data_IF_273053468913
#
_entry.id   IF_273053468913
#
_cell.length_a   1.000
_cell.length_b   1.000
_cell.length_c   1.000
_cell.angle_alpha   90.00
_cell.angle_beta   90.00
_cell.angle_gamma   90.00
#
_symmetry.space_group_name_H-M   'P 1'
#
loop_
_entity.id
_entity.type
_entity.pdbx_description
1 polymer ?
#
# COMPACT_ATOMS: atom_id res chain seq x y z
N UNK A 1 -36.84 -46.46 -17.91
CA UNK A 1 -36.20 -45.94 -16.59
C UNK A 1 -34.91 -44.99 -16.24
N UNK A 2 -35.07 -43.75 -17.23
CA UNK A 2 -33.86 -43.54 -17.76
C UNK A 2 -33.89 -41.83 -17.66
N UNK A 3 -35.09 -41.44 -17.29
CA UNK A 3 -35.09 -39.91 -16.79
C UNK A 3 -34.44 -39.99 -15.28
N UNK A 4 -34.14 -40.83 -14.64
CA UNK A 4 -33.46 -40.84 -12.67
C UNK A 4 -32.11 -40.90 -13.20
N UNK A 5 -31.57 -41.31 -13.88
CA UNK A 5 -29.99 -41.35 -14.46
C UNK A 5 -29.88 -39.87 -15.12
N UNK A 6 -31.31 -39.74 -16.28
CA UNK A 6 -30.84 -38.34 -16.58
C UNK A 6 -30.68 -36.97 -15.82
N UNK A 7 -31.55 -37.14 -14.84
CA UNK A 7 -31.54 -36.10 -13.65
C UNK A 7 -30.72 -36.08 -12.41
N UNK A 8 -29.70 -36.76 -12.34
CA UNK A 8 -29.02 -37.18 -11.47
C UNK A 8 -27.36 -36.78 -12.15
N UNK A 9 -27.04 -37.06 -13.20
CA UNK A 9 -26.31 -36.08 -14.14
C UNK A 9 -26.35 -35.17 -14.29
N UNK A 10 -27.22 -34.19 -14.92
CA UNK A 10 -27.30 -33.08 -14.97
C UNK A 10 -27.14 -32.07 -14.00
N UNK A 11 -27.73 -32.81 -12.42
CA UNK A 11 -27.43 -31.96 -11.13
C UNK A 11 -26.52 -31.96 -10.71
N UNK A 12 -26.04 -33.03 -11.20
CA UNK A 12 -23.88 -33.54 -10.21
C UNK A 12 -23.27 -32.72 -11.32
N UNK A 13 -23.37 -32.87 -12.75
CA UNK A 13 -22.80 -31.59 -13.74
C UNK A 13 -23.07 -30.32 -13.09
N UNK A 14 -24.67 -29.80 -13.43
CA UNK A 14 -24.43 -28.56 -12.54
C UNK A 14 -23.87 -27.95 -11.22
N UNK A 15 -24.45 -28.89 -10.79
CA UNK A 15 -23.26 -28.27 -9.04
C UNK A 15 -22.44 -28.35 -8.98
N UNK A 16 -21.40 -29.18 -9.67
CA UNK A 16 -20.06 -29.12 -9.45
C UNK A 16 -19.40 -28.46 -10.85
N UNK A 17 -20.02 -28.37 -11.80
CA UNK A 17 -20.06 -26.84 -12.36
C UNK A 17 -19.89 -25.36 -12.03
N UNK A 18 -21.03 -25.19 -11.60
CA UNK A 18 -21.50 -23.92 -10.52
C UNK A 18 -20.50 -23.56 -9.57
N UNK A 19 -20.45 -24.57 -8.54
CA UNK A 19 -19.72 -24.31 -7.48
C UNK A 19 -18.08 -24.24 -7.64
N UNK A 20 -17.58 -25.18 -8.85
CA UNK A 20 -15.99 -24.95 -9.18
C UNK A 20 -15.62 -23.77 -10.13
N UNK A 21 -16.62 -23.45 -10.39
CA UNK A 21 -16.29 -22.13 -11.26
C UNK A 21 -16.84 -20.59 -10.71
N UNK A 22 -17.16 -20.81 -9.17
CA UNK A 22 -17.70 -19.60 -8.56
C UNK A 22 -17.16 -19.74 -7.90
N UNK A 23 -16.48 -20.78 -7.42
CA UNK A 23 -15.50 -20.88 -5.88
C UNK A 23 -14.03 -20.31 -6.52
N UNK A 24 -13.40 -20.79 -7.66
CA UNK A 24 -12.25 -20.52 -8.71
C UNK A 24 -12.39 -19.18 -9.03
N UNK A 25 -13.34 -18.38 -9.48
CA UNK A 25 -13.56 -17.18 -10.44
C UNK A 25 -14.08 -16.09 -8.66
N UNK A 26 -14.55 -16.23 -7.92
CA UNK A 26 -14.45 -15.62 -6.58
C UNK A 26 -13.26 -15.36 -5.97
N UNK A 27 -12.79 -16.75 -5.38
CA UNK A 27 -11.50 -16.90 -4.69
C UNK A 27 -9.91 -16.09 -5.53
N UNK A 28 -10.26 -16.15 -6.90
CA UNK A 28 -9.06 -15.87 -7.61
C UNK A 28 -9.46 -14.10 -7.91
N UNK A 29 -10.40 -14.22 -8.27
CA UNK A 29 -10.47 -12.54 -8.70
C UNK A 29 -10.35 -11.62 -6.94
N UNK A 30 -11.62 -11.80 -5.78
CA UNK A 30 -11.16 -11.35 -4.44
C UNK A 30 -9.69 -11.51 -4.04
N UNK A 31 -8.92 -12.60 -4.15
CA UNK A 31 -7.26 -12.87 -3.83
C UNK A 31 -6.26 -11.70 -4.56
N UNK A 32 -6.82 -11.75 -5.88
CA UNK A 32 -5.69 -11.06 -6.60
C UNK A 32 -6.12 -9.46 -6.66
N UNK A 33 -7.50 -9.22 -6.70
CA UNK A 33 -7.83 -7.67 -6.44
C UNK A 33 -7.25 -7.01 -5.02
N UNK A 34 -7.43 -7.98 -3.84
CA UNK A 34 -7.19 -7.46 -2.12
C UNK A 34 -6.00 -7.26 -2.70
N UNK A 35 -5.47 -8.31 -3.03
CA UNK A 35 -3.73 -8.84 -2.52
C UNK A 35 -3.11 -7.59 -3.64
N UNK A 36 -3.64 -7.24 -4.78
CA UNK A 36 -2.56 -5.94 -5.93
C UNK A 36 -3.35 -4.75 -5.18
N UNK A 37 -4.67 -4.84 -4.82
CA UNK A 37 -5.02 -3.43 -4.35
C UNK A 37 -4.11 -2.46 -3.34
N UNK A 38 -4.38 -3.46 -1.91
CA UNK A 38 -4.03 -3.61 -0.55
C UNK A 38 -2.17 -3.27 -0.70
N UNK A 39 -1.14 -4.15 -1.64
CA UNK A 39 -0.04 -4.29 -1.67
C UNK A 39 0.30 -3.22 -2.55
N UNK A 40 -0.48 -2.49 -3.52
CA UNK A 40 0.35 -1.19 -4.27
C UNK A 40 -0.68 0.02 -3.26
N UNK A 41 -1.67 -0.12 -2.77
CA UNK A 41 -2.04 1.35 -2.17
C UNK A 41 -1.18 1.30 -0.73
N UNK A 42 -1.13 0.01 0.45
CA UNK A 42 0.07 0.40 0.95
C UNK A 42 1.22 0.56 0.89
N UNK A 43 1.75 0.29 -0.02
CA UNK A 43 3.62 0.18 -0.65
C UNK A 43 3.91 1.69 -0.96
N UNK A 44 2.53 2.15 -1.89
CA UNK A 44 3.03 3.44 -2.37
C UNK A 44 2.42 4.80 -1.21
N UNK A 45 1.20 4.78 -0.38
CA UNK A 45 0.65 5.55 0.54
C UNK A 45 1.95 5.56 1.67
N UNK A 46 2.33 4.22 2.47
CA UNK A 46 3.40 4.54 2.99
C UNK A 46 4.72 4.97 2.78
N UNK A 47 5.54 4.68 1.55
CA UNK A 47 6.66 5.09 0.41
C UNK A 47 6.43 6.19 0.40
N UNK A 48 5.37 7.35 0.18
CA UNK A 48 5.36 7.98 -0.14
C UNK A 48 5.18 9.24 1.09
N UNK A 49 4.53 8.96 2.15
CA UNK A 49 3.97 9.30 3.39
C UNK A 49 5.46 9.29 4.01
N UNK A 50 5.71 8.33 4.48
CA UNK A 50 6.94 8.06 4.66
C UNK A 50 8.71 9.11 4.45
N UNK A 51 9.05 8.85 3.23
CA UNK A 51 9.48 9.50 2.27
C UNK A 51 9.39 11.28 2.00
N UNK A 52 8.48 11.53 2.39
CA UNK A 52 8.21 13.12 2.10
C UNK A 52 7.72 13.62 3.37
N UNK A 53 7.54 13.10 4.71
CA UNK A 53 7.83 13.41 5.94
C UNK A 53 8.95 13.37 6.20
N UNK A 54 9.64 12.20 6.44
CA UNK A 54 10.91 12.07 6.80
C UNK A 54 11.92 13.99 6.01
N UNK A 55 11.88 13.50 4.61
CA UNK A 55 12.22 14.40 3.79
C UNK A 55 12.07 15.77 3.76
N UNK A 56 10.93 15.95 4.10
CA UNK A 56 10.43 17.21 5.27
C UNK A 56 10.93 17.98 6.19
N UNK A 57 11.03 16.77 7.03
CA UNK A 57 11.22 17.05 8.86
C UNK A 57 12.44 17.43 9.41
N UNK A 58 13.42 16.32 8.26
CA UNK A 58 14.81 16.36 8.43
C UNK A 58 15.03 17.40 7.56
N UNK A 59 14.89 17.83 6.07
CA UNK A 59 15.66 19.18 5.14
C UNK A 59 15.09 20.30 5.99
N UNK A 60 14.07 20.50 7.25
CA UNK A 60 13.44 21.90 7.78
C UNK A 60 14.41 21.94 8.82
N UNK A 61 14.25 21.49 10.15
CA UNK A 61 14.97 20.89 11.15
C UNK A 61 16.50 21.14 10.85
N UNK A 62 16.85 20.67 9.87
CA UNK A 62 18.48 20.95 9.67
C UNK A 62 18.41 22.02 8.92
N UNK A 63 18.55 22.95 7.87
CA UNK A 63 18.29 23.78 7.78
C UNK A 63 17.89 24.80 8.55
N UNK A 64 17.27 24.94 9.57
CA UNK A 64 16.80 26.12 10.63
C UNK A 64 17.96 26.02 11.61
N UNK A 65 18.06 24.74 12.22
CA UNK A 65 19.45 24.44 13.30
C UNK A 65 20.67 25.11 12.68
N UNK A 66 20.99 24.94 11.64
CA UNK A 66 22.18 25.59 10.72
C UNK A 66 22.46 26.87 10.55
N UNK A 67 21.14 27.48 10.11
CA UNK A 67 21.02 28.71 9.71
C UNK A 67 21.05 29.50 11.21
N UNK A 68 20.19 29.07 12.24
CA UNK A 68 20.42 29.76 13.43
C UNK A 68 21.74 29.62 14.52
N UNK A 69 22.36 28.31 14.36
CA UNK A 69 23.82 28.50 14.85
C UNK A 69 24.80 29.20 13.90
N UNK A 70 24.74 29.20 12.44
CA UNK A 70 25.83 30.37 11.67
C UNK A 70 25.41 31.55 12.41
N UNK A 71 23.92 31.80 12.41
CA UNK A 71 23.53 33.16 12.51
C UNK A 71 24.12 33.61 13.91
N UNK A 72 24.03 32.67 14.91
CA UNK A 72 24.55 32.92 16.38
C UNK A 72 26.29 33.11 16.13
N UNK A 73 27.05 32.38 15.83
CA UNK A 73 28.70 32.27 15.34
C UNK A 73 28.67 33.52 14.72
N UNK A 74 28.47 34.25 13.78
CA UNK A 74 28.61 35.01 13.13
C UNK A 74 28.54 36.17 14.00
N UNK A 75 27.58 36.90 14.76
CA UNK A 75 26.95 37.15 15.25
C UNK A 75 28.53 37.39 16.55
N UNK A 76 28.33 36.71 17.46
CA UNK A 76 29.61 36.41 18.35
C UNK A 76 31.27 36.98 17.79
N UNK A 77 31.35 36.22 17.02
CA UNK A 77 32.39 36.91 15.82
C UNK A 77 32.32 38.12 15.46
N UNK A 78 31.09 39.18 15.36
CA UNK A 78 31.51 40.60 15.02
C UNK A 78 31.14 41.21 16.11
N UNK A 79 31.00 40.75 17.49
CA UNK A 79 30.99 41.38 18.87
C UNK A 79 32.54 41.76 19.26
N UNK A 80 33.26 40.28 18.92
CA UNK A 80 34.15 39.98 19.56
C UNK A 80 35.25 40.84 18.62
N UNK A 81 34.99 41.34 17.54
CA UNK A 81 35.96 42.13 16.89
C UNK A 81 35.86 43.93 16.75
N UNK A 82 34.98 43.86 17.76
CA UNK A 82 34.50 45.36 17.96
C UNK A 82 35.00 45.74 19.10
#
# INVERSE_FOLDING_TARGET
MDGWMDGWMDGWMDGWMDGWMDGWMDGWMDGWMDGWMDGWMDGWMDGWMDGWMDGWMDGWMDGWMDGWTDGWIEKERFLERT
#
